data_IF_322173485821
#
_entry.id   IF_322173485821
#
_cell.length_a   1.000
_cell.length_b   1.000
_cell.length_c   1.000
_cell.angle_alpha   90.00
_cell.angle_beta   90.00
_cell.angle_gamma   90.00
#
_symmetry.space_group_name_H-M   'P 1'
#
loop_
_entity.id
_entity.type
_entity.pdbx_description
1 polymer ?
#
# COMPACT_ATOMS: atom_id res chain seq x y z
N UNK A 1 6.85 24.46 -1.67
CA UNK A 1 7.32 22.77 -1.28
C UNK A 1 8.61 22.76 -1.87
N UNK A 2 9.15 21.74 -1.41
CA UNK A 2 10.21 20.91 -2.46
C UNK A 2 9.93 20.55 -3.81
N UNK A 3 10.18 20.66 -4.69
CA UNK A 3 9.67 19.79 -5.63
C UNK A 3 10.85 18.97 -5.94
N UNK A 4 10.24 17.59 -5.74
CA UNK A 4 10.81 16.41 -6.22
C UNK A 4 9.75 15.38 -7.01
N UNK A 5 10.61 14.56 -7.73
CA UNK A 5 9.72 13.66 -8.90
C UNK A 5 9.87 11.90 -8.06
N UNK A 6 9.40 11.27 -8.16
CA UNK A 6 8.81 9.90 -8.02
C UNK A 6 9.74 9.15 -9.32
N UNK A 7 10.65 8.29 -8.66
CA UNK A 7 10.89 7.08 -9.92
C UNK A 7 10.68 5.61 -9.10
N UNK A 8 9.97 5.07 -9.60
CA UNK A 8 9.09 4.00 -9.30
C UNK A 8 10.18 2.95 -9.91
N UNK A 9 10.74 2.08 -9.12
CA UNK A 9 11.30 0.33 -9.60
C UNK A 9 10.76 -0.16 -9.33
N UNK A 10 10.31 -1.35 -10.18
CA UNK A 10 9.62 -1.82 -9.60
C UNK A 10 9.91 -3.99 -10.52
N UNK A 11 9.57 -4.92 -9.99
CA UNK A 11 9.71 -6.02 -10.40
C UNK A 11 8.47 -7.03 -10.58
N UNK A 12 8.76 -8.43 -10.87
CA UNK A 12 7.74 -9.18 -11.41
C UNK A 12 8.15 -10.28 -10.04
N UNK A 13 8.87 -9.67 -9.06
CA UNK A 13 9.06 -10.58 -7.57
C UNK A 13 10.76 -11.26 -7.81
N UNK A 14 11.47 -10.99 -6.89
CA UNK A 14 12.93 -11.65 -7.34
C UNK A 14 13.82 -11.06 -8.27
N UNK A 15 13.10 -10.35 -8.96
CA UNK A 15 13.87 -9.65 -10.22
C UNK A 15 14.97 -9.00 -10.20
N UNK A 16 15.05 -8.27 -8.85
CA UNK A 16 16.69 -7.34 -8.53
C UNK A 16 16.30 -5.97 -8.77
N UNK A 17 14.88 -5.98 -8.25
CA UNK A 17 15.14 -4.31 -8.38
C UNK A 17 15.71 -3.36 -6.99
N UNK A 18 16.24 -4.27 -6.25
CA UNK A 18 17.14 -3.70 -5.13
C UNK A 18 18.40 -2.91 -5.91
N UNK A 19 18.82 -3.84 -6.82
CA UNK A 19 20.14 -3.55 -7.23
C UNK A 19 19.76 -2.06 -8.40
N UNK A 20 18.74 -1.93 -8.85
CA UNK A 20 18.46 -0.98 -9.56
C UNK A 20 18.14 0.23 -8.69
N UNK A 21 17.96 0.39 -7.67
CA UNK A 21 17.59 0.92 -6.77
C UNK A 21 18.89 1.82 -6.32
N UNK A 22 19.55 0.42 -5.86
CA UNK A 22 21.27 0.83 -5.60
C UNK A 22 22.09 1.68 -6.06
N UNK A 23 21.97 1.34 -7.74
CA UNK A 23 22.52 2.15 -8.83
C UNK A 23 21.91 3.43 -8.67
N UNK A 24 20.84 3.82 -8.72
CA UNK A 24 19.93 5.22 -8.95
C UNK A 24 20.21 5.77 -7.61
N UNK A 25 20.54 5.46 -6.30
CA UNK A 25 20.90 6.44 -4.80
C UNK A 25 22.45 7.20 -5.77
N UNK A 26 23.44 6.16 -6.51
CA UNK A 26 25.03 6.32 -6.74
C UNK A 26 24.53 8.02 -7.38
N UNK A 27 23.53 8.48 -7.97
CA UNK A 27 23.49 9.82 -8.82
C UNK A 27 23.02 10.54 -7.67
N UNK A 28 23.76 12.41 -7.87
CA UNK A 28 23.66 13.18 -7.01
C UNK A 28 22.08 13.41 -7.28
N UNK A 29 21.24 13.91 -6.08
CA UNK A 29 20.23 14.74 -5.64
C UNK A 29 19.27 13.48 -5.81
N UNK A 30 19.62 11.58 -5.81
CA UNK A 30 18.72 10.86 -6.05
C UNK A 30 18.85 10.40 -4.80
N UNK A 31 17.99 9.97 -3.44
CA UNK A 31 17.57 8.55 -2.43
C UNK A 31 16.33 8.48 -2.27
N UNK A 32 15.88 7.59 -1.75
CA UNK A 32 14.76 6.89 -1.16
C UNK A 32 14.57 5.87 -0.07
N UNK A 33 13.72 5.75 0.77
CA UNK A 33 13.88 4.36 1.55
C UNK A 33 13.99 3.06 1.46
N UNK A 34 14.81 2.99 2.50
CA UNK A 34 15.68 1.79 1.85
C UNK A 34 14.76 0.16 2.48
N UNK A 35 13.22 0.57 1.80
CA UNK A 35 12.11 -0.46 2.56
C UNK A 35 11.11 0.07 1.37
N UNK A 36 10.55 -1.32 0.70
CA UNK A 36 9.61 -0.98 -0.48
C UNK A 36 8.83 -0.79 0.19
N UNK A 37 8.14 0.63 -0.55
CA UNK A 37 7.05 1.06 -0.59
C UNK A 37 5.38 1.25 -0.99
N UNK A 38 4.73 -0.06 -0.41
CA UNK A 38 4.11 -0.79 -1.62
C UNK A 38 2.35 -0.20 -1.22
N UNK A 39 2.27 0.85 -1.06
CA UNK A 39 0.78 2.00 0.04
C UNK A 39 -0.12 1.58 -1.59
N UNK A 40 0.51 1.75 -2.86
CA UNK A 40 -0.42 2.30 -3.79
C UNK A 40 -1.10 0.70 -4.15
N UNK A 41 -0.73 -0.88 -4.86
CA UNK A 41 -1.08 -2.43 -4.59
C UNK A 41 -1.00 -3.37 -3.56
N UNK A 42 -0.50 -3.04 -2.76
CA UNK A 42 -0.97 -4.08 -1.63
C UNK A 42 -2.25 -3.46 -0.61
N UNK A 43 -2.76 -5.29 -0.44
CA UNK A 43 -4.40 -4.80 0.24
C UNK A 43 -4.48 -3.69 1.44
N UNK A 44 -5.50 -3.62 1.00
CA UNK A 44 -5.99 -2.36 1.53
C UNK A 44 -5.27 -0.99 1.50
N UNK A 45 -4.53 -1.00 0.84
CA UNK A 45 -3.60 0.27 -0.23
C UNK A 45 -4.65 1.48 -0.85
N UNK A 46 -4.04 1.96 -1.61
CA UNK A 46 -4.90 3.14 -2.15
C UNK A 46 -5.45 2.87 -3.42
N UNK A 47 -5.31 1.49 -4.18
CA UNK A 47 -5.97 0.96 -4.72
C UNK A 47 -7.75 0.23 -4.17
N UNK A 48 -7.14 -0.32 -3.74
CA UNK A 48 -8.71 -0.60 -3.15
C UNK A 48 -9.47 0.52 -2.27
N UNK A 49 -8.92 1.33 -1.70
CA UNK A 49 -9.59 2.26 -1.18
C UNK A 49 -10.52 3.21 -2.77
N UNK A 50 -9.60 3.44 -3.52
CA UNK A 50 -10.06 4.25 -4.66
C UNK A 50 -11.23 2.95 -5.37
N UNK A 51 -11.49 1.65 -5.61
CA UNK A 51 -12.61 0.75 -5.92
C UNK A 51 -13.54 0.69 -5.27
N UNK A 52 -13.57 1.13 -3.90
CA UNK A 52 -14.40 0.65 -2.58
C UNK A 52 -15.38 2.11 -2.77
N UNK A 53 -15.14 3.34 -2.65
CA UNK A 53 -15.58 4.57 -2.59
C UNK A 53 -15.77 5.43 -4.14
N UNK A 54 -14.73 5.19 -5.05
CA UNK A 54 -15.16 5.65 -6.29
C UNK A 54 -15.58 4.47 -7.07
N UNK A 55 -15.22 3.39 -7.89
CA UNK A 55 -15.82 2.69 -8.50
C UNK A 55 -16.63 1.92 -8.63
N UNK A 56 -16.43 1.02 -7.34
CA UNK A 56 -17.70 0.25 -7.15
C UNK A 56 -18.50 0.78 -5.45
N UNK A 57 -18.91 1.73 -5.57
CA UNK A 57 -19.12 2.69 -4.68
C UNK A 57 -21.02 1.83 -4.01
N UNK A 58 -20.23 1.56 -2.72
CA UNK A 58 -21.64 0.96 -2.06
C UNK A 58 -22.00 1.33 -0.47
N UNK A 59 -23.51 1.79 -0.43
CA UNK A 59 -23.75 2.29 0.82
C UNK A 59 -22.73 1.80 2.15
N UNK A 60 -22.25 0.90 2.61
CA UNK A 60 -21.60 0.43 3.84
C UNK A 60 -20.45 0.05 3.40
N UNK A 61 -19.60 -0.36 2.14
CA UNK A 61 -17.85 -0.38 1.97
C UNK A 61 -17.16 0.39 2.17
N UNK A 62 -17.70 1.60 2.17
CA UNK A 62 -16.89 2.89 2.10
C UNK A 62 -16.43 3.04 3.82
N UNK A 63 -17.01 2.77 4.52
CA UNK A 63 -16.72 3.10 5.85
C UNK A 63 -15.80 1.77 6.49
N UNK A 64 -15.78 1.02 5.85
CA UNK A 64 -15.09 -0.55 6.10
C UNK A 64 -13.67 -0.28 5.22
N UNK A 65 -13.43 0.37 3.87
CA UNK A 65 -12.44 0.64 3.14
C UNK A 65 -11.51 1.67 3.64
N UNK A 66 -12.22 2.64 4.50
CA UNK A 66 -11.28 3.46 5.08
C UNK A 66 -11.17 3.35 6.46
N UNK A 67 -11.88 2.56 7.14
CA UNK A 67 -11.22 1.58 8.75
C UNK A 67 -9.78 0.54 7.90
N UNK A 68 -10.07 -0.11 7.10
CA UNK A 68 -9.05 -1.00 6.58
C UNK A 68 -7.56 -0.17 6.40
N UNK A 69 -7.87 0.82 5.16
CA UNK A 69 -7.19 2.29 4.98
C UNK A 69 -6.62 2.65 6.36
N UNK A 70 -6.78 3.30 7.22
CA UNK A 70 -6.32 3.46 8.56
C UNK A 70 -5.50 2.28 8.93
N UNK A 71 -5.98 1.35 9.54
CA UNK A 71 -4.81 0.24 9.55
C UNK A 71 -3.98 -0.33 9.33
N UNK A 72 -4.06 -0.04 8.00
CA UNK A 72 -3.25 -0.47 6.89
C UNK A 72 -1.95 0.49 7.11
N UNK A 73 -2.69 1.84 7.04
CA UNK A 73 -1.33 3.48 7.31
C UNK A 73 -0.92 3.24 8.72
N UNK A 74 -1.58 2.76 9.71
CA UNK A 74 -0.95 2.39 11.43
C UNK A 74 0.16 1.76 11.24
N UNK A 75 0.21 -0.07 10.79
CA UNK A 75 1.23 -0.64 10.21
C UNK A 75 2.13 0.04 9.55
N UNK A 76 2.13 0.38 8.74
CA UNK A 76 2.87 1.33 7.88
C UNK A 76 3.72 2.36 8.63
N UNK A 77 3.03 3.21 8.90
CA UNK A 77 4.03 4.13 10.65
C UNK A 77 4.54 3.82 11.47
N UNK A 78 4.18 2.34 12.15
CA UNK A 78 4.35 2.23 13.00
C UNK A 78 5.86 1.53 13.41
N UNK A 79 6.93 1.62 14.22
CA UNK A 79 8.00 1.50 14.35
C UNK A 79 8.05 -0.37 14.78
N UNK A 80 9.17 -0.35 13.91
CA UNK A 80 9.57 -2.11 14.48
C UNK A 80 10.11 -2.23 16.00
N UNK A 81 9.33 -3.68 16.63
CA UNK A 81 9.72 -3.60 18.09
C UNK A 81 9.91 -5.37 18.08
N UNK A 82 10.37 -5.64 18.51
CA UNK A 82 10.41 -7.74 19.29
C UNK A 82 9.06 -8.12 19.89
N UNK A 83 8.64 -6.89 20.55
CA UNK A 83 7.51 -6.94 21.60
C UNK A 83 6.11 -6.17 21.10
N UNK A 84 6.79 -4.96 19.63
CA UNK A 84 4.92 -4.77 18.90
C UNK A 84 4.80 -5.56 17.94
N UNK A 85 3.62 -5.97 17.56
CA UNK A 85 3.19 -6.05 16.46
C UNK A 85 3.95 -5.38 15.05
N UNK A 86 3.60 -6.43 13.95
CA UNK A 86 4.79 -5.89 12.76
C UNK A 86 4.36 -4.08 12.43
N UNK A 87 5.28 -3.48 12.18
CA UNK A 87 5.39 -2.36 11.38
C UNK A 87 6.36 -1.84 10.46
N UNK A 88 6.53 -1.04 9.65
CA UNK A 88 7.55 -0.84 8.31
C UNK A 88 8.35 0.30 9.00
N UNK A 89 7.86 1.34 9.94
CA UNK A 89 8.67 2.61 10.60
C UNK A 89 8.47 3.88 9.30
N UNK A 90 7.66 3.79 8.39
CA UNK A 90 7.70 4.92 7.79
C UNK A 90 7.61 6.51 8.46
N UNK A 91 7.37 6.08 9.62
CA UNK A 91 7.35 7.42 10.38
C UNK A 91 8.56 8.35 10.22
N UNK A 92 9.14 7.33 10.71
CA UNK A 92 10.60 7.53 11.26
C UNK A 92 11.42 8.24 9.97
N UNK A 93 11.50 7.26 9.00
CA UNK A 93 12.08 6.83 7.84
C UNK A 93 11.35 8.26 6.54
N UNK A 94 10.76 8.98 7.06
CA UNK A 94 9.85 10.13 6.28
C UNK A 94 9.77 11.09 6.61
N UNK A 95 10.43 11.26 7.99
CA UNK A 95 10.54 12.28 9.42
C UNK A 95 9.41 12.96 9.22
N UNK A 96 8.14 11.61 9.42
CA UNK A 96 6.77 12.38 9.38
C UNK A 96 5.64 11.52 10.24
N UNK A 97 4.91 12.14 10.86
CA UNK A 97 3.33 11.56 11.46
C UNK A 97 3.07 11.31 10.42
N UNK A 98 3.52 9.85 9.83
CA UNK A 98 2.14 9.08 8.88
C UNK A 98 1.02 8.83 9.21
N UNK A 99 0.97 8.95 10.36
CA UNK A 99 -0.94 8.27 10.98
C UNK A 99 -1.46 9.98 10.68
N UNK A 100 -1.52 10.73 11.16
CA UNK A 100 -1.76 12.08 11.39
C UNK A 100 -1.81 12.48 9.48
N UNK A 101 -1.11 12.12 8.62
CA UNK A 101 -1.26 12.69 7.41
C UNK A 101 -2.19 11.96 6.64
N UNK A 102 -2.24 10.27 7.00
CA UNK A 102 -3.34 9.14 6.24
C UNK A 102 -4.66 10.11 6.90
N UNK A 103 -5.22 10.34 8.31
CA UNK A 103 -6.11 11.00 8.42
C UNK A 103 -6.77 12.19 8.16
N UNK A 104 -5.65 12.85 7.80
CA UNK A 104 -5.80 14.34 7.00
C UNK A 104 -6.39 13.77 5.42
N UNK A 105 -5.59 13.08 4.72
CA UNK A 105 -6.44 12.70 3.96
C UNK A 105 -7.38 11.83 3.61
N UNK A 106 -7.80 11.42 4.48
CA UNK A 106 -9.33 10.46 4.62
C UNK A 106 -10.19 11.55 5.19
N UNK A 107 -9.99 12.62 5.62
CA UNK A 107 -10.61 13.75 6.09
C UNK A 107 -11.02 14.51 4.96
N UNK A 108 -10.14 14.64 3.70
CA UNK A 108 -9.96 15.50 2.19
C UNK A 108 -10.53 14.86 1.47
N UNK A 109 -10.91 13.49 1.27
CA UNK A 109 -12.03 12.43 0.36
C UNK A 109 -13.32 12.22 1.26
N UNK A 110 -13.37 11.84 2.32
CA UNK A 110 -14.76 11.83 3.05
C UNK A 110 -15.42 13.24 3.03
N UNK A 111 -16.97 12.56 3.06
CA UNK A 111 -17.87 13.98 3.04
C UNK A 111 -18.28 14.46 4.35
N UNK A 112 -18.31 13.47 5.18
CA UNK A 112 -18.50 13.65 6.56
C UNK A 112 -18.65 11.98 7.45
N UNK A 113 -18.59 12.28 8.77
CA UNK A 113 -18.61 11.11 9.74
C UNK A 113 -19.99 11.13 10.62
N UNK A 114 -20.43 10.35 10.76
CA UNK A 114 -21.87 10.09 11.45
C UNK A 114 -21.92 8.74 12.57
N UNK A 115 -22.25 8.84 13.54
CA UNK A 115 -22.67 7.83 14.46
C UNK A 115 -23.11 6.66 14.37
N UNK A 116 -23.30 5.35 14.01
CA UNK A 116 -23.42 4.48 13.09
C UNK A 116 -23.69 3.06 14.15
N UNK A 117 -24.38 2.39 14.34
CA UNK A 117 -24.23 0.72 14.37
C UNK A 117 -24.80 -0.25 13.33
N UNK A 118 -23.74 -0.47 12.80
CA UNK A 118 -24.56 -1.46 11.54
C UNK A 118 -23.62 -2.91 12.20
N UNK A 119 -24.03 -3.63 11.21
CA UNK A 119 -23.89 -5.52 11.55
C UNK A 119 -22.44 -5.86 11.05
N UNK A 120 -22.19 -5.08 10.45
CA UNK A 120 -20.65 -5.37 9.63
C UNK A 120 -19.85 -4.93 10.58
N UNK A 121 -19.69 -3.86 11.48
CA UNK A 121 -18.82 -3.71 12.83
C UNK A 121 -19.18 -5.20 13.61
N UNK A 122 -19.99 -5.35 13.67
CA UNK A 122 -19.93 -6.90 14.76
C UNK A 122 -19.31 -7.86 14.42
N UNK A 123 -18.78 -8.12 12.85
CA UNK A 123 -18.62 -9.58 12.11
C UNK A 123 -17.25 -9.54 12.50
N UNK A 124 -16.44 -8.39 12.73
CA UNK A 124 -15.10 -8.15 13.13
C UNK A 124 -14.86 -8.33 14.36
N UNK A 125 -15.73 -8.37 15.59
CA UNK A 125 -15.66 -8.21 16.75
C UNK A 125 -14.86 -9.70 17.70
N UNK A 126 -13.91 -9.32 18.02
CA UNK A 126 -13.60 -10.66 18.96
C UNK A 126 -14.42 -10.96 20.40
N UNK A 127 -14.28 -12.32 20.64
CA UNK A 127 -15.61 -12.54 21.63
C UNK A 127 -15.86 -11.59 22.97
N UNK A 128 -14.76 -10.86 23.32
CA UNK A 128 -14.92 -10.46 24.47
C UNK A 128 -15.62 -8.79 23.82
N UNK A 129 -14.58 -8.34 22.86
CA UNK A 129 -15.81 -6.82 22.24
C UNK A 129 -17.26 -7.93 22.04
N UNK A 130 -17.85 -8.72 21.23
CA UNK A 130 -19.00 -9.12 21.26
C UNK A 130 -19.65 -9.11 22.63
N UNK A 131 -19.03 -9.48 23.64
CA UNK A 131 -19.48 -10.26 24.58
C UNK A 131 -20.10 -8.58 25.53
N UNK A 132 -19.14 -7.19 25.18
CA UNK A 132 -19.48 -5.89 25.69
C UNK A 132 -20.30 -5.62 25.16
N UNK A 133 -20.41 -5.18 23.74
CA UNK A 133 -21.70 -4.99 23.08
C UNK A 133 -23.08 -5.32 23.40
N UNK A 134 -23.02 -7.23 23.53
CA UNK A 134 -24.30 -7.97 24.04
C UNK A 134 -24.55 -6.96 25.27
N UNK A 135 -23.98 -6.26 26.17
CA UNK A 135 -23.86 -6.24 27.24
C UNK A 135 -24.71 -4.67 27.63
N UNK A 136 -24.17 -4.07 26.47
CA UNK A 136 -24.07 -2.74 26.22
C UNK A 136 -25.72 -2.62 25.89
N UNK A 137 -26.10 -3.71 24.60
CA UNK A 137 -27.46 -3.46 24.19
C UNK A 137 -28.81 -3.64 25.28
N UNK A 138 -28.14 -4.77 26.34
CA UNK A 138 -28.88 -5.16 27.45
C UNK A 138 -29.20 -3.80 28.80
N UNK A 139 -28.04 -3.23 28.46
CA UNK A 139 -28.09 -2.42 29.09
C UNK A 139 -28.95 -1.10 28.62
N UNK A 140 -29.45 -0.97 27.78
CA UNK A 140 -29.89 0.07 27.03
C UNK A 140 -29.20 1.18 26.66
N UNK A 141 -27.54 0.78 26.48
CA UNK A 141 -26.51 1.76 26.15
C UNK A 141 -26.15 1.77 24.60
N UNK A 142 -25.67 2.26 24.24
CA UNK A 142 -25.33 2.99 22.50
C UNK A 142 -24.39 2.16 22.44
N UNK A 143 -24.06 1.21 21.01
CA UNK A 143 -23.01 0.58 20.23
C UNK A 143 -22.95 1.63 19.08
N UNK A 144 -23.23 1.93 19.06
CA UNK A 144 -22.87 3.57 17.97
C UNK A 144 -21.25 3.39 17.58
N UNK A 145 -20.57 3.43 16.56
CA UNK A 145 -19.47 4.23 16.26
C UNK A 145 -19.25 4.89 15.56
N UNK A 146 -18.38 5.41 15.37
CA UNK A 146 -17.72 6.68 14.37
C UNK A 146 -17.70 5.52 13.50
N UNK A 147 -18.58 6.31 12.61
CA UNK A 147 -18.25 6.18 10.74
C UNK A 147 -18.16 6.71 9.59
N UNK A 148 -17.49 6.60 8.40
CA UNK A 148 -17.71 7.56 7.71
C UNK A 148 -18.16 7.30 6.43
N UNK A 149 -18.47 8.53 6.09
CA UNK A 149 -19.52 8.43 4.67
C UNK A 149 -18.30 9.27 3.69
N UNK A 150 -18.40 8.55 2.64
CA UNK A 150 -16.84 8.94 1.64
C UNK A 150 -17.77 8.44 0.10
N UNK A 151 -17.47 9.47 -0.43
CA UNK A 151 -17.68 9.54 -2.13
C UNK A 151 -17.41 9.99 -2.77
N UNK A 152 -16.16 10.21 -3.03
CA UNK A 152 -15.18 11.76 -3.60
C UNK A 152 -15.57 11.30 -5.36
N UNK A 153 -15.62 11.97 -6.13
CA UNK A 153 -15.14 12.18 -7.40
C UNK A 153 -14.20 11.16 -7.94
N UNK A 154 -13.75 10.90 -9.02
CA UNK A 154 -12.67 10.24 -9.87
C UNK A 154 -11.58 11.06 -9.54
N UNK A 155 -11.59 12.51 -9.76
CA UNK A 155 -10.38 13.71 -9.78
C UNK A 155 -10.16 14.10 -8.19
N UNK A 156 -11.44 14.44 -7.57
CA UNK A 156 -10.80 14.54 -5.93
C UNK A 156 -10.25 13.55 -5.01
N UNK A 157 -10.44 11.89 -5.63
CA UNK A 157 -10.08 11.27 -5.33
C UNK A 157 -8.32 10.94 -5.87
N UNK A 158 -8.33 11.50 -6.74
CA UNK A 158 -6.88 11.47 -7.47
C UNK A 158 -5.71 12.63 -6.94
N UNK A 159 -6.45 13.82 -7.16
CA UNK A 159 -6.18 15.10 -6.55
C UNK A 159 -5.32 14.96 -4.87
N UNK A 160 -6.24 14.36 -4.60
CA UNK A 160 -5.82 14.40 -2.79
C UNK A 160 -5.18 13.10 -2.50
N UNK A 161 -5.04 11.80 -3.79
CA UNK A 161 -3.97 10.97 -3.42
C UNK A 161 -2.67 11.00 -3.56
N UNK A 162 -2.36 12.31 -4.69
CA UNK A 162 -0.93 12.85 -5.13
C UNK A 162 -0.70 13.79 -3.89
N UNK A 163 -1.49 14.67 -3.58
CA UNK A 163 -1.38 15.34 -2.60
C UNK A 163 -0.50 15.12 -1.39
N UNK A 164 -1.59 13.52 -0.94
CA UNK A 164 -1.12 12.66 0.56
C UNK A 164 0.19 12.35 -0.08
N UNK A 165 0.35 11.41 -1.12
CA UNK A 165 1.69 10.44 -1.09
C UNK A 165 3.02 12.20 -1.75
N UNK A 166 2.60 13.01 -2.29
CA UNK A 166 3.79 14.14 -2.10
C UNK A 166 4.02 14.51 -0.48
N UNK A 167 3.12 14.59 0.42
CA UNK A 167 3.06 15.32 1.73
C UNK A 167 3.82 14.36 2.62
N UNK A 168 3.67 13.27 2.54
CA UNK A 168 4.46 11.64 2.84
C UNK A 168 5.97 12.00 2.72
N UNK A 169 6.30 12.45 1.29
CA UNK A 169 7.95 12.51 1.37
C UNK A 169 8.78 13.47 1.19
N UNK A 170 7.64 15.12 2.05
CA UNK A 170 8.28 16.53 1.57
C UNK A 170 8.82 16.43 2.82
N UNK A 171 9.14 16.24 3.91
CA UNK A 171 10.65 16.29 5.06
C UNK A 171 11.40 15.34 4.41
N UNK A 172 11.20 14.44 4.15
CA UNK A 172 12.23 13.02 3.37
C UNK A 172 12.91 13.86 2.06
N UNK A 173 12.42 14.44 1.30
CA UNK A 173 12.89 14.95 0.46
C UNK A 173 14.02 16.36 0.73
N UNK A 174 13.17 17.26 1.48
CA UNK A 174 14.07 18.54 2.18
C UNK A 174 15.14 18.34 3.32
N UNK A 175 14.97 16.75 3.85
CA UNK A 175 16.06 16.94 5.05
C UNK A 175 17.17 16.39 4.34
N UNK A 176 16.82 15.06 3.40
CA UNK A 176 17.98 14.31 2.67
C UNK A 176 18.90 15.70 1.36
N UNK A 177 17.95 16.91 0.98
CA UNK A 177 18.37 17.58 -0.25
C UNK A 177 18.83 17.48 -1.44
N UNK A 178 17.21 16.22 -1.53
CA UNK A 178 17.18 15.49 -3.02
C UNK A 178 15.94 16.18 -3.69
N UNK A 179 16.60 16.14 -5.43
CA UNK A 179 15.16 15.96 -6.37
C UNK A 179 14.49 15.28 -7.03
N UNK A 180 15.37 13.72 -6.99
CA UNK A 180 14.11 12.54 -6.89
C UNK A 180 13.62 11.77 -6.05
N UNK A 181 12.83 11.05 -5.61
CA UNK A 181 12.44 10.49 -4.72
C UNK A 181 12.26 8.56 -6.20
N UNK A 182 13.60 7.61 -5.09
CA UNK A 182 12.91 6.57 -5.60
C UNK A 182 12.20 5.34 -4.82
N UNK A 183 11.49 4.79 -5.59
CA UNK A 183 10.50 3.97 -4.65
C UNK A 183 10.14 2.89 -5.30
N UNK A 184 11.04 1.68 -4.42
CA UNK A 184 10.87 0.10 -4.43
C UNK A 184 9.44 -0.41 -4.49
N UNK A 185 9.47 -1.34 -5.35
CA UNK A 185 8.10 -1.81 -5.52
C UNK A 185 6.84 -1.04 -5.27
N UNK A 186 6.86 0.60 -5.35
CA UNK A 186 5.52 1.20 -5.32
C UNK A 186 4.33 0.50 -6.03
N UNK A 187 5.13 0.53 -7.31
CA UNK A 187 3.55 0.08 -8.74
C UNK A 187 3.69 -1.29 -9.10
N UNK A 188 2.43 -1.92 -9.00
CA UNK A 188 2.49 -3.14 -9.64
C UNK A 188 2.86 -3.02 -11.00
N UNK A 189 4.27 -4.08 -11.39
CA UNK A 189 4.34 -4.44 -13.15
C UNK A 189 2.63 -4.67 -13.62
N UNK A 190 2.10 -5.17 -12.82
CA UNK A 190 0.86 -5.75 -13.32
C UNK A 190 -0.52 -4.71 -13.75
N UNK A 191 -0.58 -3.78 -12.99
CA UNK A 191 -1.37 -2.91 -12.81
C UNK A 191 -1.06 -1.09 -13.02
N UNK A 192 0.07 -1.31 -13.95
CA UNK A 192 0.32 0.31 -13.80
C UNK A 192 -0.11 0.83 -14.10
N UNK A 193 -0.97 0.80 -15.15
CA UNK A 193 -2.13 1.88 -15.64
C UNK A 193 -2.94 2.82 -14.49
N UNK A 194 -3.51 1.49 -13.42
CA UNK A 194 -4.38 1.81 -12.15
C UNK A 194 -3.66 2.84 -11.06
N UNK A 195 -2.02 2.25 -11.23
CA UNK A 195 -1.68 2.55 -9.61
C UNK A 195 -0.67 4.03 -9.86
N UNK A 196 -0.19 3.96 -11.17
CA UNK A 196 0.93 4.92 -11.74
C UNK A 196 0.31 6.84 -11.66
N UNK A 197 -0.76 6.76 -11.46
CA UNK A 197 -1.42 8.09 -11.27
C UNK A 197 -1.28 8.50 -10.35
N UNK A 198 -1.40 7.74 -9.27
CA UNK A 198 -1.06 8.01 -7.96
C UNK A 198 0.06 8.85 -7.32
N UNK A 199 1.48 8.80 -8.21
CA UNK A 199 2.22 9.30 -8.31
C UNK A 199 2.73 10.18 -9.29
N UNK A 200 2.30 11.49 -9.22
CA UNK A 200 2.42 12.29 -9.98
C UNK A 200 3.83 12.72 -10.64
N UNK A 201 3.56 13.19 -12.26
CA UNK A 201 5.10 13.12 -13.23
C UNK A 201 5.86 11.76 -12.71
N UNK A 202 5.14 10.78 -11.93
CA UNK A 202 6.36 9.52 -12.00
C UNK A 202 6.88 8.71 -13.29
N UNK A 203 8.14 8.45 -12.97
CA UNK A 203 8.71 7.78 -13.93
C UNK A 203 8.83 6.30 -13.24
N UNK A 204 8.73 4.93 -14.23
CA UNK A 204 9.12 3.63 -14.13
C UNK A 204 9.36 2.48 -14.27
N UNK A 205 10.33 2.00 -13.86
CA UNK A 205 11.36 1.25 -14.65
C UNK A 205 10.97 -0.20 -14.01
N UNK A 206 10.88 -1.12 -15.02
CA UNK A 206 10.55 -2.77 -14.61
C UNK A 206 11.69 -3.29 -14.71
N UNK A 207 12.08 -3.70 -13.68
CA UNK A 207 13.15 -4.89 -13.60
C UNK A 207 12.79 -6.02 -14.26
N UNK A 208 12.86 -7.06 -15.06
CA UNK A 208 12.81 -8.43 -15.59
C UNK A 208 14.15 -8.64 -15.65
N UNK A 209 14.16 -10.60 -15.08
CA UNK A 209 15.53 -11.20 -15.16
C UNK A 209 14.93 -12.47 -15.62
N UNK A 210 16.22 -13.35 -15.96
CA UNK A 210 15.67 -14.71 -16.56
C UNK A 210 14.91 -15.55 -15.51
N UNK A 211 13.87 -15.99 -15.93
CA UNK A 211 13.16 -17.15 -15.09
C UNK A 211 14.18 -17.91 -14.17
N UNK A 212 15.05 -18.40 -14.92
CA UNK A 212 16.41 -19.76 -14.15
C UNK A 212 16.48 -18.87 -12.82
N UNK A 213 17.10 -17.84 -13.16
CA UNK A 213 18.03 -16.92 -12.06
C UNK A 213 17.16 -16.92 -11.00
N UNK A 214 15.61 -16.11 -11.32
CA UNK A 214 14.77 -16.17 -10.05
C UNK A 214 14.25 -17.20 -9.30
N UNK A 215 14.20 -18.34 -10.31
CA UNK A 215 13.92 -19.69 -9.39
C UNK A 215 14.81 -20.36 -8.71
N UNK A 216 16.06 -20.35 -9.12
CA UNK A 216 17.25 -20.35 -8.76
C UNK A 216 17.97 -19.29 -7.26
N UNK A 217 17.31 -17.82 -7.15
CA UNK A 217 17.09 -17.52 -6.25
C UNK A 217 16.29 -17.59 -4.94
N UNK A 218 14.81 -17.70 -5.61
CA UNK A 218 13.52 -18.41 -4.84
C UNK A 218 13.95 -19.38 -4.03
N UNK A 219 14.67 -20.49 -4.58
CA UNK A 219 14.87 -21.93 -3.94
C UNK A 219 15.85 -21.63 -3.08
N UNK A 220 17.09 -21.09 -2.94
CA UNK A 220 18.05 -20.43 -2.02
C UNK A 220 18.00 -20.20 -1.18
N UNK A 221 16.87 -19.17 -1.08
CA UNK A 221 16.10 -18.36 -0.01
C UNK A 221 15.20 -19.12 0.28
N UNK A 222 14.59 -19.81 0.25
CA UNK A 222 13.42 -20.24 0.68
C UNK A 222 12.05 -19.70 1.12
N UNK A 223 12.17 -18.89 -0.18
CA UNK A 223 10.86 -17.64 0.20
C UNK A 223 9.88 -17.85 -0.60
N UNK A 224 8.79 -17.69 -0.81
CA UNK A 224 7.92 -17.16 -1.70
C UNK A 224 7.73 -18.26 -2.45
N UNK A 225 7.28 -18.74 -3.86
CA UNK A 225 7.29 -20.02 -3.91
C UNK A 225 8.45 -21.01 -3.98
N UNK A 226 9.71 -20.69 -3.52
CA UNK A 226 11.00 -21.37 -3.64
C UNK A 226 10.60 -21.85 -1.82
N UNK A 227 9.80 -21.55 -1.20
CA UNK A 227 9.44 -22.18 0.40
C UNK A 227 8.79 -23.66 -0.10
N UNK A 228 8.18 -24.05 -1.28
CA UNK A 228 7.24 -25.27 -1.49
C UNK A 228 8.15 -25.88 -2.26
N UNK A 229 9.49 -26.11 -1.72
CA UNK A 229 10.69 -26.56 -3.00
C UNK A 229 10.83 -28.37 -2.39
N UNK A 230 10.11 -28.55 -1.44
CA UNK A 230 9.91 -29.85 -0.90
C UNK A 230 8.86 -30.45 -1.75
N UNK A 231 8.06 -30.00 -2.19
CA UNK A 231 7.31 -30.53 -3.70
C UNK A 231 7.69 -30.77 -4.76
N UNK A 232 7.57 -31.86 -5.71
CA UNK A 232 8.00 -32.53 -6.42
C UNK A 232 7.62 -31.16 -7.89
N UNK A 233 6.48 -30.80 -7.36
CA UNK A 233 5.89 -30.10 -8.55
C UNK A 233 6.11 -28.78 -8.40
N UNK A 234 6.98 -28.04 -7.41
CA UNK A 234 7.29 -26.80 -7.45
C UNK A 234 7.88 -25.58 -8.66
N UNK A 235 8.63 -26.42 -9.39
CA UNK A 235 9.44 -26.14 -10.57
C UNK A 235 8.14 -26.27 -12.01
N UNK A 236 7.00 -26.34 -11.63
CA UNK A 236 6.07 -26.37 -12.70
C UNK A 236 4.73 -25.26 -12.02
N UNK A 237 4.67 -25.27 -10.72
CA UNK A 237 4.28 -24.54 -10.15
C UNK A 237 4.52 -22.65 -10.52
N UNK A 238 5.74 -22.70 -10.58
CA UNK A 238 7.11 -22.31 -11.10
C UNK A 238 6.95 -20.86 -12.50
N UNK A 239 7.04 -22.10 -13.44
CA UNK A 239 6.67 -21.91 -14.48
C UNK A 239 5.37 -21.15 -14.67
N UNK A 240 4.24 -21.89 -14.06
CA UNK A 240 3.06 -21.55 -14.30
C UNK A 240 2.99 -20.09 -13.91
N UNK A 241 3.16 -19.55 -12.41
CA UNK A 241 3.49 -18.31 -11.83
C UNK A 241 4.06 -17.22 -12.74
N UNK A 242 5.59 -17.82 -13.13
CA UNK A 242 5.89 -17.08 -14.15
C UNK A 242 5.16 -16.10 -15.09
N UNK A 243 4.92 -17.30 -16.47
CA UNK A 243 4.00 -16.92 -17.12
C UNK A 243 2.80 -15.93 -16.99
N UNK A 244 1.72 -16.37 -16.04
CA UNK A 244 0.86 -15.75 -15.70
C UNK A 244 0.89 -14.15 -15.04
N UNK A 245 1.85 -14.83 -14.14
CA UNK A 245 2.06 -12.44 -13.82
C UNK A 245 2.69 -12.15 -15.15
N UNK A 246 3.44 -12.08 -16.09
CA UNK A 246 3.90 -11.70 -17.02
C UNK A 246 2.66 -11.51 -18.47
N UNK A 247 1.97 -12.38 -18.32
CA UNK A 247 0.85 -11.97 -19.33
C UNK A 247 0.39 -11.01 -19.05
N UNK A 248 -0.63 -10.90 -17.98
CA UNK A 248 -1.35 -9.34 -17.50
C UNK A 248 -0.94 -8.20 -17.93
N UNK A 249 0.38 -8.18 -18.11
CA UNK A 249 1.59 -6.81 -18.36
C UNK A 249 1.21 -6.58 -19.94
N UNK A 250 0.94 -6.63 -20.83
CA UNK A 250 0.83 -6.73 -22.20
C UNK A 250 -0.21 -6.10 -22.22
N UNK A 251 -1.42 -6.51 -21.78
CA UNK A 251 -3.02 -5.87 -21.87
C UNK A 251 -2.42 -4.15 -20.97
N UNK A 252 -1.96 -3.60 -20.34
CA UNK A 252 -1.88 -2.59 -19.60
C UNK A 252 -0.34 -1.84 -20.47
N UNK A 253 0.12 -2.04 -21.46
CA UNK A 253 1.16 -1.51 -22.08
C UNK A 253 0.70 -0.83 -23.69
N UNK A 254 -0.97 -1.15 -23.80
CA UNK A 254 -1.55 -1.30 -24.89
C UNK A 254 -1.77 0.86 -24.74
#
# INVERSE_FOLDING_TARGET
>A
MSSFDFVCVSGYGRSGSSACIDLLKEFEFVDGPDKEFRIAKDPHGLLDLELSIVDNWEFIRHNTAINDFLEYCSMLGRGESIFKKVGKNFSDILYIDFMKESIEYVNRINNFTYFGDTLLHRYRLNALQSFKQRLNSKLGLSNAALMHFSRPTKERFLVETNRYLRRLFENYAANKNIHKVVLDQAISPTNMKKTLKYFDNAKLIIVDRDPRDIYATMLKEKCFLGADVINRDSVHKYIKWHRDVRKQVAQDID
#
